data_IF_310274414503
#
_entry.id   IF_310274414503
#
_cell.length_a   1.000
_cell.length_b   1.000
_cell.length_c   1.000
_cell.angle_alpha   90.00
_cell.angle_beta   90.00
_cell.angle_gamma   90.00
#
_symmetry.space_group_name_H-M   'P 1'
#
loop_
_entity.id
_entity.type
_entity.pdbx_description
1 polymer ?
#
# COMPACT_ATOMS: atom_id res chain seq x y z
N UNK A 1 32.25 -7.90 -16.90
CA UNK A 1 31.56 -6.57 -17.05
C UNK A 1 30.66 -6.40 -16.03
N UNK A 2 31.10 -5.97 -14.69
CA UNK A 2 30.04 -5.97 -14.10
C UNK A 2 29.18 -5.03 -13.56
N UNK A 3 28.37 -5.01 -13.23
CA UNK A 3 26.62 -5.26 -12.66
C UNK A 3 27.14 -3.39 -12.25
N UNK A 4 26.45 -2.28 -12.73
CA UNK A 4 26.87 -0.79 -12.09
C UNK A 4 25.23 -0.67 -11.96
N UNK A 5 24.21 -1.46 -11.86
CA UNK A 5 22.88 -1.29 -11.73
C UNK A 5 22.20 -1.23 -10.04
N UNK A 6 22.90 -0.46 -9.10
CA UNK A 6 22.43 -0.66 -7.50
C UNK A 6 22.70 0.54 -6.80
N UNK A 7 22.31 1.73 -7.05
CA UNK A 7 22.03 2.44 -5.83
C UNK A 7 20.87 3.18 -6.08
N UNK A 8 19.69 3.27 -6.89
CA UNK A 8 18.57 3.58 -6.90
C UNK A 8 17.79 2.12 -6.21
N UNK A 9 18.33 1.01 -6.66
CA UNK A 9 17.10 -0.52 -6.53
C UNK A 9 17.64 -0.71 -5.35
N UNK A 10 18.58 -0.71 -4.54
CA UNK A 10 18.49 -0.83 -2.87
C UNK A 10 17.39 -0.58 -2.09
N UNK A 11 17.11 0.74 -2.22
CA UNK A 11 15.55 0.71 -1.77
C UNK A 11 14.42 0.52 -1.85
N UNK A 12 14.36 0.24 -3.42
CA UNK A 12 13.10 -0.04 -4.26
C UNK A 12 13.38 -1.52 -3.69
N UNK A 13 14.44 -2.34 -3.62
CA UNK A 13 14.26 -3.74 -3.70
C UNK A 13 14.17 -4.26 -1.84
N UNK A 14 14.41 -3.05 -0.86
CA UNK A 14 14.05 -3.32 0.56
C UNK A 14 12.13 -2.62 0.58
N UNK A 15 11.50 -1.85 -0.30
CA UNK A 15 10.30 -2.21 -0.35
C UNK A 15 9.29 -2.90 -1.02
N UNK A 16 10.00 -3.97 -1.19
CA UNK A 16 9.65 -4.97 -2.09
C UNK A 16 9.34 -4.87 -3.85
N UNK A 17 9.71 -3.50 -4.59
CA UNK A 17 10.08 -3.40 -5.47
C UNK A 17 11.12 -4.02 -6.26
N UNK A 18 10.71 -4.83 -7.77
CA UNK A 18 11.39 -5.40 -8.85
C UNK A 18 11.55 -6.94 -8.11
N UNK A 19 10.39 -7.54 -6.93
CA UNK A 19 10.71 -8.40 -6.72
C UNK A 19 9.65 -9.22 -6.12
N UNK A 20 9.45 -10.50 -6.43
CA UNK A 20 8.23 -11.40 -5.98
C UNK A 20 7.40 -10.53 -4.12
N UNK A 21 6.36 -10.61 -4.28
CA UNK A 21 6.20 -10.39 -3.33
C UNK A 21 6.00 -11.70 -2.26
N UNK A 22 6.12 -11.46 -1.29
CA UNK A 22 5.99 -12.68 -0.12
C UNK A 22 4.51 -13.26 -0.05
N UNK A 23 3.54 -14.17 -0.85
CA UNK A 23 3.24 -14.70 -0.92
C UNK A 23 2.70 -15.82 -2.09
N UNK A 24 1.77 -16.58 -1.33
CA UNK A 24 1.78 -17.60 -2.29
C UNK A 24 0.47 -17.58 -3.29
N UNK A 25 0.17 -16.18 -3.42
CA UNK A 25 -0.81 -16.16 -4.35
C UNK A 25 -0.36 -15.47 -5.31
N UNK A 26 -1.24 -15.79 -6.73
CA UNK A 26 -0.50 -14.89 -7.60
C UNK A 26 -0.09 -13.71 -7.95
N UNK A 27 0.83 -13.11 -7.96
CA UNK A 27 0.95 -11.77 -8.02
C UNK A 27 2.15 -10.95 -9.00
N UNK A 28 1.67 -9.92 -9.68
CA UNK A 28 2.64 -9.20 -10.31
C UNK A 28 3.53 -8.36 -9.68
N UNK A 29 4.47 -8.46 -10.27
CA UNK A 29 5.34 -7.12 -9.49
C UNK A 29 5.04 -5.89 -9.88
N UNK A 30 5.46 -4.93 -8.82
CA UNK A 30 5.78 -3.78 -8.63
C UNK A 30 7.01 -3.35 -9.31
N UNK A 31 7.26 -2.36 -10.28
CA UNK A 31 8.57 -2.15 -10.42
C UNK A 31 9.07 -0.26 -10.30
N UNK A 32 10.68 -0.10 -10.24
CA UNK A 32 10.93 1.12 -9.30
C UNK A 32 12.08 1.12 -10.54
N UNK A 33 11.98 1.47 -11.43
CA UNK A 33 12.97 2.63 -12.46
C UNK A 33 13.68 3.86 -12.05
N UNK A 34 15.00 4.12 -11.59
CA UNK A 34 15.35 5.58 -11.43
C UNK A 34 17.65 4.62 -11.64
N UNK A 35 17.81 5.50 -12.56
CA UNK A 35 19.08 4.96 -12.20
C UNK A 35 20.65 6.47 -12.86
N UNK A 36 21.10 6.15 -11.93
CA UNK A 36 21.99 7.79 -12.05
C UNK A 36 22.13 8.38 -13.21
N UNK A 37 21.78 8.01 -14.21
CA UNK A 37 21.96 8.34 -15.56
C UNK A 37 20.70 9.17 -15.83
N UNK A 38 19.58 9.34 -15.52
CA UNK A 38 18.45 9.65 -15.15
C UNK A 38 18.55 11.31 -15.10
N UNK A 39 18.01 12.05 -16.12
CA UNK A 39 17.62 13.57 -16.12
C UNK A 39 16.95 14.22 -15.11
N UNK A 40 17.28 15.29 -14.40
CA UNK A 40 16.06 15.90 -13.49
C UNK A 40 14.95 15.89 -14.01
N UNK A 41 14.26 15.57 -14.85
CA UNK A 41 12.69 15.24 -15.37
C UNK A 41 12.37 14.36 -14.90
N UNK A 42 13.24 12.79 -14.97
CA UNK A 42 12.76 11.68 -14.55
C UNK A 42 12.99 11.37 -13.11
N UNK A 43 13.56 11.94 -12.38
CA UNK A 43 14.47 12.07 -11.28
C UNK A 43 12.81 12.81 -10.49
N UNK A 44 12.45 14.17 -10.88
CA UNK A 44 10.75 14.53 -10.56
C UNK A 44 9.56 13.63 -10.42
N UNK A 45 9.56 13.05 -11.90
CA UNK A 45 8.54 12.15 -11.96
C UNK A 45 8.42 11.47 -11.03
N UNK A 46 9.72 10.64 -10.51
CA UNK A 46 9.74 9.39 -9.58
C UNK A 46 9.79 9.43 -8.37
N UNK A 47 10.22 11.11 -8.01
CA UNK A 47 9.77 11.49 -6.79
C UNK A 47 8.62 11.67 -6.34
N UNK A 48 7.57 12.30 -6.99
CA UNK A 48 5.83 12.09 -6.83
C UNK A 48 5.08 11.09 -7.33
N UNK A 49 5.76 9.70 -7.46
CA UNK A 49 5.31 8.71 -7.52
C UNK A 49 4.65 8.25 -8.99
N UNK A 50 5.38 9.00 -10.05
CA UNK A 50 5.38 9.52 -11.64
C UNK A 50 6.17 8.84 -12.53
N UNK A 51 6.17 8.89 -13.56
CA UNK A 51 6.93 8.05 -14.62
C UNK A 51 7.18 6.38 -14.85
N UNK A 52 8.47 6.36 -14.54
CA UNK A 52 8.52 4.76 -14.84
C UNK A 52 7.84 3.68 -13.74
N UNK A 53 7.67 4.54 -12.67
CA UNK A 53 7.31 3.29 -11.19
C UNK A 53 6.04 2.71 -11.28
N UNK A 54 5.82 2.20 -11.62
CA UNK A 54 4.71 0.67 -11.77
C UNK A 54 4.09 -0.19 -10.34
N UNK A 55 2.53 0.26 -9.68
CA UNK A 55 2.46 -0.53 -8.72
C UNK A 55 1.39 -1.49 -8.76
N UNK A 56 1.31 -2.73 -7.63
CA UNK A 56 -0.17 -3.18 -8.16
C UNK A 56 -0.70 -3.00 -6.80
N UNK A 57 -2.37 -2.74 -7.02
CA UNK A 57 -3.08 -2.45 -5.45
C UNK A 57 -2.94 -3.34 -4.02
N UNK A 58 -1.95 -4.61 -4.48
CA UNK A 58 -1.54 -5.82 -3.93
C UNK A 58 -0.45 -5.03 -2.92
N UNK A 59 0.30 -4.69 -3.53
CA UNK A 59 1.60 -4.40 -3.11
C UNK A 59 1.49 -3.30 -2.18
N UNK A 60 0.99 -1.75 -2.94
CA UNK A 60 0.45 -0.65 -2.09
C UNK A 60 -0.58 -1.40 -0.58
N UNK A 61 -0.97 -2.31 -0.63
CA UNK A 61 -1.79 -2.48 0.81
C UNK A 61 -0.90 -2.94 1.62
N UNK A 62 0.21 -4.12 1.43
CA UNK A 62 1.22 -4.40 1.54
C UNK A 62 2.06 -3.81 2.59
N UNK A 63 2.44 -2.01 2.00
CA UNK A 63 3.52 -1.05 1.97
C UNK A 63 2.88 -0.30 3.40
N UNK A 64 1.11 -0.54 3.42
CA UNK A 64 0.68 0.45 4.67
C UNK A 64 0.22 -0.70 5.66
N UNK A 65 -0.30 -2.04 5.62
CA UNK A 65 0.33 -3.04 6.52
C UNK A 65 1.32 -2.87 7.37
N UNK A 66 2.74 -2.81 6.41
CA UNK A 66 4.17 -2.50 7.19
C UNK A 66 4.31 -1.15 8.14
N UNK A 67 3.55 -0.08 7.74
CA UNK A 67 3.71 1.25 8.00
C UNK A 67 3.17 1.26 9.40
N UNK A 68 1.51 0.40 9.31
CA UNK A 68 0.79 0.58 10.29
C UNK A 68 1.25 -0.91 11.65
N UNK A 69 2.00 -1.58 11.00
CA UNK A 69 2.63 -2.73 12.04
C UNK A 69 3.98 -2.03 12.19
N UNK A 70 4.21 -0.38 12.44
CA UNK A 70 5.80 -0.07 12.89
C UNK A 70 6.46 -0.36 12.09
N UNK A 71 6.93 -0.67 10.96
CA UNK A 71 7.54 -0.76 9.81
C UNK A 71 7.79 -2.43 9.54
N UNK A 72 7.39 -3.39 10.36
CA UNK A 72 7.02 -5.11 9.71
C UNK A 72 6.00 -5.23 9.11
N UNK A 73 6.83 -6.35 8.04
CA UNK A 73 5.18 -6.68 6.96
C UNK A 73 5.60 -8.13 7.52
N UNK A 74 4.32 -8.67 8.06
CA UNK A 74 3.65 -9.79 7.89
C UNK A 74 3.64 -10.42 6.67
N UNK A 75 3.76 -12.14 6.55
CA UNK A 75 3.59 -12.41 5.15
C UNK A 75 2.03 -12.82 4.95
N UNK A 76 1.64 -12.34 3.85
CA UNK A 76 -0.13 -12.17 3.94
C UNK A 76 -0.14 -14.26 3.85
N UNK A 77 -1.62 -14.46 4.25
CA UNK A 77 -1.78 -15.90 3.97
C UNK A 77 -3.60 -15.84 3.75
N UNK A 78 -4.21 -16.74 3.29
CA UNK A 78 -5.72 -16.76 3.37
C UNK A 78 -6.52 -17.92 3.48
N UNK A 79 -5.30 -18.73 3.88
CA UNK A 79 -5.56 -19.93 4.47
C UNK A 79 -5.35 -20.09 6.01
N UNK A 80 -6.82 -20.20 6.66
CA UNK A 80 -6.65 -20.24 8.00
C UNK A 80 -6.01 -21.35 8.43
N UNK A 81 -6.58 -22.80 8.03
CA UNK A 81 -6.48 -24.35 8.84
C UNK A 81 -7.22 -25.29 7.30
N UNK A 82 -6.40 -26.45 7.36
CA UNK A 82 -6.97 -27.27 6.80
C UNK A 82 -7.21 -28.61 7.92
N UNK A 83 -8.09 -28.98 7.63
CA UNK A 83 -8.76 -30.16 7.86
C UNK A 83 -9.51 -31.29 7.26
N UNK A 84 -9.72 -32.58 7.53
CA UNK A 84 -9.93 -34.09 7.01
C UNK A 84 -11.26 -33.59 7.41
N UNK A 85 -12.05 -34.34 6.13
CA UNK A 85 -13.47 -34.83 5.88
C UNK A 85 -13.72 -34.79 7.03
N UNK A 86 -13.51 -35.94 8.37
CA UNK A 86 -14.06 -35.96 9.54
C UNK A 86 -13.53 -35.17 10.43
N UNK A 87 -13.12 -33.93 10.84
CA UNK A 87 -12.96 -32.79 11.49
C UNK A 87 -11.59 -32.60 11.89
N UNK A 88 -10.39 -33.60 11.64
CA UNK A 88 -9.40 -33.69 12.59
C UNK A 88 -8.86 -32.28 11.47
N UNK A 89 -8.08 -31.57 12.49
CA UNK A 89 -7.01 -30.46 12.22
C UNK A 89 -5.53 -31.00 11.21
N UNK A 90 -5.43 -31.13 10.32
CA UNK A 90 -4.36 -31.12 9.32
C UNK A 90 -3.27 -30.42 9.93
N UNK A 91 -3.56 -29.08 9.25
CA UNK A 91 -2.52 -28.27 9.17
C UNK A 91 -3.03 -27.07 9.74
N UNK A 92 -2.36 -26.05 10.57
CA UNK A 92 -2.67 -24.42 11.03
C UNK A 92 -1.65 -23.40 10.70
N UNK A 93 -2.50 -22.32 10.52
CA UNK A 93 -1.51 -21.71 9.37
C UNK A 93 -1.69 -20.35 10.40
N UNK A 94 -0.31 -19.65 11.02
CA UNK A 94 0.19 -18.68 11.85
C UNK A 94 0.55 -17.58 11.47
N UNK A 95 0.55 -16.04 11.92
CA UNK A 95 1.07 -14.99 11.44
C UNK A 95 2.73 -15.08 11.05
N UNK A 96 3.07 -15.02 10.29
CA UNK A 96 4.52 -15.43 9.81
C UNK A 96 5.11 -13.76 9.73
N UNK A 97 6.13 -13.23 10.52
CA UNK A 97 6.70 -11.93 10.22
C UNK A 97 8.10 -12.47 8.93
N UNK A 98 7.84 -11.13 7.53
CA UNK A 98 8.54 -11.36 6.76
C UNK A 98 9.77 -10.91 6.59
N UNK A 99 9.36 -9.42 7.62
CA UNK A 99 10.93 -8.75 7.76
C UNK A 99 10.47 -7.24 8.30
N UNK A 100 11.40 -6.53 8.50
CA UNK A 100 11.51 -5.16 8.27
C UNK A 100 11.84 -4.48 7.15
N UNK A 101 11.12 -3.34 6.54
CA UNK A 101 10.99 -2.57 5.71
C UNK A 101 11.44 -1.27 5.92
N UNK A 102 11.10 -0.81 7.18
CA UNK A 102 11.29 0.38 7.74
C UNK A 102 11.68 0.69 9.30
N UNK A 103 12.25 1.28 9.64
CA UNK A 103 12.40 1.34 11.30
C UNK A 103 10.98 2.07 11.62
N UNK A 104 10.96 1.77 13.15
CA UNK A 104 9.80 2.12 13.61
C UNK A 104 9.80 3.76 13.80
N UNK A 105 10.50 4.36 13.81
CA UNK A 105 10.79 5.86 13.95
C UNK A 105 10.20 6.42 12.44
N UNK A 106 10.47 5.59 11.37
CA UNK A 106 10.56 6.08 10.45
C UNK A 106 8.81 5.60 9.92
N UNK A 107 8.17 5.09 10.43
CA UNK A 107 6.74 4.30 10.10
C UNK A 107 6.03 5.05 10.75
N UNK A 108 6.48 5.67 12.49
CA UNK A 108 5.35 6.86 12.77
C UNK A 108 5.51 7.98 12.32
N UNK A 109 6.60 8.37 11.51
CA UNK A 109 6.48 9.51 10.70
C UNK A 109 6.06 9.74 9.28
N UNK A 110 5.81 8.38 9.21
CA UNK A 110 4.56 8.00 7.79
C UNK A 110 3.32 8.12 8.27
N UNK A 111 3.12 7.51 9.32
CA UNK A 111 1.70 7.59 10.06
C UNK A 111 1.28 9.00 10.04
N UNK A 112 1.85 9.96 10.87
CA UNK A 112 1.59 11.11 11.30
C UNK A 112 0.98 11.94 10.05
N UNK A 113 2.23 11.86 8.54
CA UNK A 113 1.77 11.98 7.70
C UNK A 113 0.67 11.33 6.90
N UNK A 114 0.42 10.30 7.02
CA UNK A 114 -0.98 9.95 6.65
C UNK A 114 -2.51 10.42 7.27
N UNK A 115 -2.18 10.33 8.64
CA UNK A 115 -3.61 10.85 9.34
C UNK A 115 -3.59 12.18 9.33
N UNK A 116 -2.46 12.94 8.73
CA UNK A 116 -3.13 14.64 8.35
C UNK A 116 -3.27 14.64 7.31
N UNK A 117 -2.96 13.58 6.09
CA UNK A 117 -4.20 14.06 5.16
C UNK A 117 -5.66 13.47 5.40
N UNK A 118 -5.55 13.19 6.43
CA UNK A 118 -7.11 12.68 6.88
C UNK A 118 -7.37 13.68 7.18
N UNK A 119 -6.94 14.42 8.23
CA UNK A 119 -7.04 15.30 8.82
C UNK A 119 -7.60 16.67 8.21
N UNK A 120 -6.65 17.35 7.74
CA UNK A 120 -6.73 18.55 6.91
C UNK A 120 -6.71 18.59 5.71
N UNK A 121 -5.70 17.04 4.71
CA UNK A 121 -5.65 16.82 3.43
C UNK A 121 -6.53 16.70 2.23
N UNK A 122 -6.62 15.99 1.63
CA UNK A 122 -7.00 14.86 0.67
C UNK A 122 -8.22 13.92 1.09
N UNK A 123 -7.44 13.26 2.09
CA UNK A 123 -8.55 12.48 2.80
C UNK A 123 -9.71 12.97 3.67
N UNK A 124 -10.01 13.95 3.69
CA UNK A 124 -10.92 14.64 4.54
C UNK A 124 -12.39 13.74 5.05
N UNK A 125 -13.08 13.15 3.80
CA UNK A 125 -14.18 12.29 3.57
C UNK A 125 -14.17 11.52 4.49
N UNK A 126 -12.55 10.93 5.14
CA UNK A 126 -12.48 9.60 6.26
C UNK A 126 -12.27 10.38 7.82
N UNK A 127 -12.79 11.42 7.65
CA UNK A 127 -12.33 12.20 9.08
C UNK A 127 -13.75 12.13 9.98
N UNK A 128 -13.61 12.20 11.17
CA UNK A 128 -15.05 12.03 11.99
C UNK A 128 -15.71 10.65 12.17
N UNK A 129 -15.10 9.45 11.89
CA UNK A 129 -15.85 8.64 11.90
C UNK A 129 -15.97 7.70 13.26
N UNK A 130 -16.58 6.36 13.51
CA UNK A 130 -16.18 5.45 14.50
C UNK A 130 -14.92 4.91 14.49
N UNK A 131 -13.81 5.39 13.79
CA UNK A 131 -12.65 4.76 13.52
C UNK A 131 -11.90 5.75 13.33
N UNK A 132 -10.37 5.19 14.05
CA UNK A 132 -9.79 6.26 13.02
C UNK A 132 -8.99 6.14 11.90
N UNK A 133 -8.86 6.90 11.14
CA UNK A 133 -8.04 6.81 9.43
C UNK A 133 -7.38 7.23 9.04
N UNK A 134 -5.74 6.80 8.60
CA UNK A 134 -4.41 7.27 7.79
C UNK A 134 -4.54 6.60 6.83
N UNK A 135 -3.82 7.51 5.91
CA UNK A 135 -3.81 6.94 4.59
C UNK A 135 -3.67 8.18 3.35
N UNK A 136 -3.29 8.15 1.89
CA UNK A 136 -2.30 8.25 1.04
C UNK A 136 -3.27 8.62 -0.46
N UNK A 137 -3.95 9.89 -1.37
CA UNK A 137 -4.45 9.51 -1.75
C UNK A 137 -3.90 10.32 -3.28
N UNK A 138 -3.94 9.42 -4.50
CA UNK A 138 -3.06 9.72 -5.56
C UNK A 138 -4.04 9.81 -6.80
N UNK A 139 -3.33 10.64 -7.72
CA UNK A 139 -3.72 10.75 -9.18
C UNK A 139 -2.74 10.39 -10.11
N UNK A 140 -2.59 8.87 -10.60
CA UNK A 140 -1.52 8.43 -11.03
C UNK A 140 -2.16 8.62 -12.49
N UNK A 141 -1.36 9.62 -13.48
CA UNK A 141 -1.44 10.21 -15.28
C UNK A 141 -0.74 8.74 -15.69
N UNK A 142 -2.18 8.14 -16.56
CA UNK A 142 -1.32 7.07 -17.56
C UNK A 142 -1.56 7.80 -18.82
N UNK A 143 -1.38 8.71 -19.85
CA UNK A 143 -1.35 9.44 -20.80
C UNK A 143 -1.53 11.16 -20.78
N UNK A 144 -1.22 11.62 -21.86
CA UNK A 144 -1.42 13.22 -21.87
C UNK A 144 -2.42 13.81 -21.98
N UNK A 145 -3.72 13.92 -21.24
CA UNK A 145 -4.71 14.68 -20.92
C UNK A 145 -5.59 14.77 -19.95
N UNK A 146 -6.06 15.92 -19.83
CA UNK A 146 -7.03 16.42 -18.71
C UNK A 146 -7.29 15.52 -17.66
N UNK A 147 -8.24 14.34 -18.35
CA UNK A 147 -9.01 13.28 -17.78
C UNK A 147 -8.50 11.86 -17.40
N UNK A 148 -6.82 11.67 -17.32
CA UNK A 148 -6.13 10.68 -18.13
C UNK A 148 -5.25 10.48 -17.14
N UNK A 149 -6.01 10.48 -15.70
CA UNK A 149 -5.45 9.48 -14.21
C UNK A 149 -6.35 8.62 -13.89
N UNK A 150 -5.62 7.67 -12.81
CA UNK A 150 -6.32 6.33 -12.27
C UNK A 150 -6.23 7.01 -10.52
N UNK A 151 -7.56 7.40 -10.27
CA UNK A 151 -7.71 7.31 -8.54
C UNK A 151 -6.98 6.75 -7.87
N UNK A 152 -6.70 7.31 -6.64
CA UNK A 152 -5.82 6.07 -5.83
C UNK A 152 -5.67 6.22 -4.43
N UNK A 153 -6.22 5.46 -3.56
CA UNK A 153 -6.10 5.41 -1.94
C UNK A 153 -5.67 4.21 -1.57
N UNK A 154 -4.46 4.55 -0.45
CA UNK A 154 -4.08 4.06 0.35
C UNK A 154 -3.91 3.92 1.48
N UNK A 155 -4.59 3.27 2.68
CA UNK A 155 -4.36 4.02 3.80
C UNK A 155 -4.79 2.26 4.94
N UNK A 156 -5.22 2.98 6.01
CA UNK A 156 -5.47 1.43 7.53
C UNK A 156 -6.39 2.31 7.99
N UNK A 157 -6.96 2.14 8.75
CA UNK A 157 -8.44 2.00 9.71
C UNK A 157 -8.05 1.69 11.24
N UNK A 158 -8.05 2.39 12.30
CA UNK A 158 -8.19 1.52 13.57
C UNK A 158 -9.43 1.80 14.25
N UNK A 159 -9.62 0.69 15.31
CA UNK A 159 -10.36 0.96 16.15
C UNK A 159 -10.20 0.45 17.62
N UNK A 160 -10.19 0.24 18.51
CA UNK A 160 -9.39 -0.68 19.75
C UNK A 160 -10.10 -2.22 20.21
N UNK A 161 -11.79 -2.09 19.85
CA UNK A 161 -12.38 -3.15 20.03
C UNK A 161 -12.23 -4.18 18.73
N UNK A 162 -11.38 -3.69 17.81
CA UNK A 162 -11.96 -4.77 16.42
C UNK A 162 -10.54 -4.63 15.58
N UNK A 163 -9.56 -5.59 15.10
CA UNK A 163 -7.76 -5.62 14.09
C UNK A 163 -8.32 -4.52 13.51
N UNK A 164 -7.44 -3.53 13.42
CA UNK A 164 -6.91 -2.87 12.04
C UNK A 164 -6.84 -3.02 10.42
N UNK A 165 -7.67 -3.01 9.73
CA UNK A 165 -7.61 -3.14 7.85
C UNK A 165 -7.25 -2.28 7.53
N UNK A 166 -6.38 -2.46 6.72
CA UNK A 166 -5.11 -1.63 5.64
C UNK A 166 -6.03 -1.86 3.93
N UNK A 167 -5.98 -0.63 3.49
CA UNK A 167 -6.42 -1.27 2.25
C UNK A 167 -5.42 -0.37 1.13
N UNK A 168 -6.20 -0.77 -0.17
CA UNK A 168 -5.24 -0.13 -1.53
C UNK A 168 -6.55 -0.35 -2.47
N UNK A 169 -7.08 1.25 -2.89
CA UNK A 169 -8.05 1.02 -3.67
C UNK A 169 -7.46 2.10 -5.13
N UNK A 170 -8.00 1.32 -6.12
CA UNK A 170 -7.64 1.84 -7.30
C UNK A 170 -9.08 1.94 -8.19
N UNK A 171 -9.28 3.10 -9.12
CA UNK A 171 -10.28 3.05 -9.91
C UNK A 171 -9.74 3.89 -11.60
N UNK A 172 -9.84 3.10 -11.82
CA UNK A 172 -9.22 3.11 -13.32
C UNK A 172 -9.82 4.33 -14.15
N UNK A 173 -8.98 5.51 -14.89
CA UNK A 173 -9.60 6.51 -15.07
C UNK A 173 -11.16 7.70 -15.01
N UNK A 174 -10.24 7.63 -13.20
CA UNK A 174 -11.39 8.31 -12.54
C UNK A 174 -11.50 9.49 -12.13
N UNK A 175 -10.05 9.82 -12.93
CA UNK A 175 -9.47 11.40 -11.80
C UNK A 175 -8.55 11.08 -10.70
N UNK A 176 -9.69 12.40 -9.72
CA UNK A 176 -8.55 12.66 -8.40
C UNK A 176 -8.99 11.61 -7.64
N UNK A 177 -7.88 10.79 -6.76
CA UNK A 177 -7.99 10.04 -5.81
C UNK A 177 -8.98 10.53 -4.75
N UNK A 178 -9.32 11.35 -4.51
CA UNK A 178 -10.48 11.93 -3.30
C UNK A 178 -11.81 12.09 -3.56
N UNK A 179 -12.10 11.72 -4.53
CA UNK A 179 -13.42 11.96 -5.33
C UNK A 179 -13.78 10.12 -5.74
N UNK A 180 -13.11 9.52 -5.92
CA UNK A 180 -13.14 8.25 -6.39
C UNK A 180 -12.81 7.38 -4.93
N UNK A 181 -11.14 7.18 -5.05
CA UNK A 181 -11.20 5.90 -4.39
C UNK A 181 -11.07 6.24 -3.02
N UNK A 182 -11.04 7.57 -1.93
CA UNK A 182 -11.24 7.96 -0.89
C UNK A 182 -12.81 7.50 -0.41
N UNK A 183 -14.16 7.63 -1.10
CA UNK A 183 -15.45 7.15 -0.96
C UNK A 183 -15.45 5.55 -1.00
N UNK A 184 -14.64 4.76 -1.92
CA UNK A 184 -15.13 3.39 -1.71
C UNK A 184 -14.37 3.12 -0.28
N UNK A 185 -12.92 3.48 -0.22
CA UNK A 185 -12.01 3.21 1.07
C UNK A 185 -13.02 3.24 2.18
N UNK A 186 -13.44 4.44 2.34
CA UNK A 186 -14.81 4.29 3.75
C UNK A 186 -15.70 3.77 3.67
N UNK A 187 -16.28 2.91 2.35
CA UNK A 187 -17.20 2.20 2.65
C UNK A 187 -16.79 0.90 3.33
N UNK A 188 -15.76 0.79 2.28
CA UNK A 188 -15.33 -0.40 3.06
C UNK A 188 -14.98 -0.24 4.88
N UNK A 189 -14.30 0.81 5.47
CA UNK A 189 -13.79 0.76 6.50
C UNK A 189 -15.30 1.08 7.49
N UNK A 190 -16.18 2.13 7.14
CA UNK A 190 -17.80 1.70 7.37
C UNK A 190 -18.23 0.32 7.42
N UNK A 191 -18.15 -0.48 6.48
CA UNK A 191 -18.52 -2.11 6.64
C UNK A 191 -18.10 -2.48 7.72
N UNK A 192 -16.67 -2.86 7.63
CA UNK A 192 -15.73 -3.45 8.77
C UNK A 192 -16.04 -3.22 9.83
N UNK A 193 -16.17 -1.97 10.25
CA UNK A 193 -16.48 -1.36 11.78
C UNK A 193 -17.74 -1.51 12.25
N UNK A 194 -19.23 -1.18 11.12
CA UNK A 194 -20.15 -1.56 12.05
C UNK A 194 -21.05 -2.77 11.49
N UNK A 195 -20.44 -3.68 11.17
CA UNK A 195 -21.11 -5.09 11.79
C UNK A 195 -20.29 -5.57 13.15
#
# INVERSE_FOLDING_TARGET
MTNRKQTGNGFGNKMLFNTSLPTDLQASKSSFVLDKSDGSSAIMATSIGQGQTLVTPFHMALLVSAINNDGVLMKPYVLDRVESSDGTLVEQYEPEEYGTLMTTDEAAILKDYMNYVVETGTGKKLRGQSYEAAGKTGSAEYSTGADSSHSWFVGYAHRDDKSDIAIAVIVEKAGVGSEYAVPIAKEVFDAYYNE
#
